data_IF_939322044508
#
_entry.id   IF_939322044508
#
_cell.length_a   1.000
_cell.length_b   1.000
_cell.length_c   1.000
_cell.angle_alpha   90.00
_cell.angle_beta   90.00
_cell.angle_gamma   90.00
#
_symmetry.space_group_name_H-M   'P 1'
#
loop_
_entity.id
_entity.type
_entity.pdbx_description
1 polymer ?
#
# COMPACT_ATOMS: atom_id res chain seq x y z
N UNK A 1 40.82 46.58 -29.99
CA UNK A 1 39.58 45.57 -29.83
C UNK A 1 40.23 44.20 -29.93
N UNK A 2 40.15 43.30 -29.07
CA UNK A 2 38.85 42.51 -29.25
C UNK A 2 37.90 42.52 -28.24
N UNK A 3 36.76 42.48 -28.48
CA UNK A 3 35.57 42.67 -27.11
C UNK A 3 35.19 41.57 -26.52
N UNK A 4 35.53 41.03 -25.42
CA UNK A 4 34.93 40.00 -24.66
C UNK A 4 33.18 39.81 -24.97
N UNK A 5 32.52 38.99 -24.75
CA UNK A 5 31.32 38.47 -24.20
C UNK A 5 31.20 37.52 -23.05
N UNK A 6 30.88 37.63 -21.95
CA UNK A 6 31.25 37.12 -20.68
C UNK A 6 29.55 36.39 -20.65
N UNK A 7 29.21 35.41 -19.80
CA UNK A 7 28.44 34.41 -19.35
C UNK A 7 27.43 33.57 -20.68
N UNK A 8 27.74 32.56 -20.61
CA UNK A 8 26.68 31.58 -19.64
C UNK A 8 27.46 30.22 -19.64
N UNK A 9 27.58 30.18 -18.38
CA UNK A 9 27.74 28.94 -17.82
C UNK A 9 26.73 28.29 -17.41
N UNK A 10 25.78 27.15 -17.98
CA UNK A 10 25.20 25.85 -17.20
C UNK A 10 26.16 25.56 -16.37
N UNK A 11 26.31 25.78 -15.05
CA UNK A 11 26.62 24.97 -14.08
C UNK A 11 25.92 23.66 -13.60
N UNK A 12 26.58 22.16 -13.15
CA UNK A 12 26.14 21.29 -12.87
C UNK A 12 25.30 20.26 -13.83
N UNK A 13 25.95 18.98 -14.30
CA UNK A 13 25.97 17.80 -14.63
C UNK A 13 25.42 17.29 -12.56
N UNK A 14 24.02 17.86 -12.64
CA UNK A 14 23.47 17.40 -10.78
C UNK A 14 23.33 16.34 -11.22
N UNK A 15 24.21 14.61 -11.48
CA UNK A 15 24.30 13.71 -10.79
C UNK A 15 23.04 13.28 -10.19
N UNK A 16 22.24 12.30 -10.96
CA UNK A 16 20.75 11.89 -10.08
C UNK A 16 20.92 11.60 -8.79
N UNK A 17 20.01 12.56 -8.34
CA UNK A 17 20.09 11.91 -6.92
C UNK A 17 19.11 10.56 -6.70
N UNK A 18 19.59 9.60 -6.73
CA UNK A 18 19.08 8.87 -6.05
C UNK A 18 19.46 8.59 -4.78
N UNK A 19 18.45 8.96 -3.52
CA UNK A 19 18.84 8.93 -2.08
C UNK A 19 19.38 7.89 -2.06
N UNK A 20 20.75 7.01 -1.71
CA UNK A 20 21.56 6.14 -1.44
C UNK A 20 20.90 5.01 -0.87
N UNK A 21 20.05 4.39 -0.62
CA UNK A 21 20.30 3.15 -0.46
C UNK A 21 21.16 2.25 -0.75
N UNK A 22 22.12 2.57 0.04
CA UNK A 22 23.51 1.45 -0.17
C UNK A 22 23.20 -0.22 -0.53
N UNK A 23 23.97 -1.22 -1.26
CA UNK A 23 23.65 -2.14 -1.26
C UNK A 23 23.72 -2.68 -0.07
N UNK A 24 22.35 -3.23 0.37
CA UNK A 24 22.54 -4.23 2.18
C UNK A 24 20.94 -3.32 2.73
N UNK A 25 20.46 -1.97 2.52
CA UNK A 25 19.39 -1.66 2.89
C UNK A 25 17.97 -2.43 2.34
N UNK A 26 17.72 -3.60 3.44
CA UNK A 26 16.54 -4.58 3.29
C UNK A 26 15.33 -3.19 2.89
N UNK A 27 14.34 -3.28 1.78
CA UNK A 27 13.31 -2.62 1.91
C UNK A 27 12.50 -2.33 3.18
N UNK A 28 12.11 -1.02 3.56
CA UNK A 28 12.05 -0.77 4.88
C UNK A 28 10.39 -1.10 4.55
N UNK A 29 9.87 -2.01 5.53
CA UNK A 29 8.40 -2.66 5.83
C UNK A 29 7.62 -1.23 5.99
N UNK A 30 6.29 -1.04 5.17
CA UNK A 30 6.10 0.04 4.95
C UNK A 30 4.58 -0.31 6.38
N UNK A 31 4.17 0.20 7.10
CA UNK A 31 2.63 0.07 8.38
C UNK A 31 1.49 0.75 6.67
N UNK A 32 0.65 -0.24 6.35
CA UNK A 32 -0.13 0.18 5.82
C UNK A 32 -1.76 -0.16 6.29
N UNK A 33 -2.67 1.12 6.16
CA UNK A 33 -4.20 1.04 6.17
C UNK A 33 -4.44 1.28 5.03
N UNK A 34 -5.19 -0.04 4.87
CA UNK A 34 -6.46 0.07 3.40
C UNK A 34 -7.61 0.99 4.00
N UNK A 35 -8.26 1.43 2.94
CA UNK A 35 -9.47 2.08 3.02
C UNK A 35 -10.21 0.75 2.76
N UNK A 36 -11.86 0.79 3.01
CA UNK A 36 -12.63 0.04 3.04
C UNK A 36 -12.73 -0.80 1.34
N UNK A 37 -12.49 0.24 0.71
CA UNK A 37 -12.90 0.28 -1.09
C UNK A 37 -11.15 -0.33 -1.51
N UNK A 38 -10.35 -0.46 -1.06
CA UNK A 38 -9.24 -0.95 -1.47
C UNK A 38 -9.37 -2.48 -1.37
N UNK A 39 -9.44 -2.86 0.09
CA UNK A 39 -10.19 -4.31 0.45
C UNK A 39 -10.93 -4.62 -0.93
N UNK A 40 -11.92 -3.82 -0.68
CA UNK A 40 -13.01 -4.58 -1.81
C UNK A 40 -12.68 -4.43 -3.23
N UNK A 41 -11.82 -3.70 -3.55
CA UNK A 41 -11.16 -4.03 -5.32
C UNK A 41 -10.17 -5.06 -4.85
N UNK A 42 -9.71 -5.20 -3.82
CA UNK A 42 -8.52 -6.46 -3.99
C UNK A 42 -9.61 -7.78 -3.99
N UNK A 43 -10.50 -7.92 -3.20
CA UNK A 43 -11.27 -9.31 -3.22
C UNK A 43 -11.61 -9.56 -4.06
N UNK A 44 -12.35 -8.55 -5.11
CA UNK A 44 -13.64 -8.51 -6.15
C UNK A 44 -12.91 -8.54 -7.43
N UNK A 45 -11.71 -7.85 -7.62
CA UNK A 45 -10.83 -7.83 -9.19
C UNK A 45 -9.46 -8.22 -9.23
N UNK A 46 -9.34 -9.48 -9.60
CA UNK A 46 -8.15 -9.99 -10.41
C UNK A 46 -7.37 -9.15 -11.11
N UNK A 47 -6.30 -9.29 -10.58
CA UNK A 47 -5.25 -8.34 -11.47
C UNK A 47 -4.82 -6.92 -11.10
N UNK A 48 -6.36 -6.42 -10.12
CA UNK A 48 -6.11 -5.16 -9.72
C UNK A 48 -4.83 -5.06 -8.69
N UNK A 49 -4.73 -3.41 -9.01
CA UNK A 49 -3.52 -2.51 -7.97
C UNK A 49 -4.01 -2.73 -6.46
N UNK A 50 -5.00 -2.85 -6.44
CA UNK A 50 -5.54 -3.24 -4.89
C UNK A 50 -4.98 -4.57 -4.50
N UNK A 51 -5.13 -5.47 -5.08
CA UNK A 51 -4.91 -6.99 -5.31
C UNK A 51 -3.08 -7.08 -4.77
N UNK A 52 -2.31 -6.50 -6.10
CA UNK A 52 -1.38 -6.36 -5.80
C UNK A 52 -0.77 -5.89 -4.54
N UNK A 53 -1.25 -4.82 -4.08
CA UNK A 53 -0.86 -4.21 -2.69
C UNK A 53 -1.05 -5.08 -1.55
N UNK A 54 -2.40 -5.64 -1.70
CA UNK A 54 -2.73 -7.05 -0.79
C UNK A 54 -1.40 -7.99 -0.88
N UNK A 55 -1.33 -8.45 -1.95
CA UNK A 55 -0.25 -9.13 -1.96
C UNK A 55 1.15 -9.25 -1.74
N UNK A 56 1.84 -7.82 -1.86
CA UNK A 56 2.76 -7.36 -0.78
C UNK A 56 2.31 -7.09 0.60
N UNK A 57 1.36 -7.26 1.36
CA UNK A 57 1.36 -7.56 2.60
C UNK A 57 1.30 -8.88 2.73
N UNK A 58 0.88 -9.81 1.58
CA UNK A 58 0.96 -11.21 2.13
C UNK A 58 2.14 -11.92 2.38
N UNK A 59 3.10 -11.27 1.69
CA UNK A 59 4.04 -11.70 1.36
C UNK A 59 5.93 -10.89 2.36
N UNK A 60 4.92 -10.37 3.57
CA UNK A 60 5.58 -9.48 4.24
C UNK A 60 6.28 -8.44 4.06
N UNK A 61 6.35 -7.90 2.60
CA UNK A 61 6.85 -6.23 2.06
C UNK A 61 6.31 -4.98 2.72
N UNK A 62 4.72 -5.46 3.25
CA UNK A 62 4.03 -4.21 3.64
C UNK A 62 3.14 -5.16 5.41
N UNK A 63 3.55 -4.43 6.51
CA UNK A 63 2.59 -4.55 7.57
C UNK A 63 1.24 -3.72 7.38
N UNK A 64 -0.09 -4.67 7.17
CA UNK A 64 -1.53 -4.54 7.35
C UNK A 64 -1.54 -3.94 8.55
N UNK A 65 -1.96 -2.98 8.72
CA UNK A 65 -3.12 -2.22 10.05
C UNK A 65 -3.96 -2.37 9.99
N UNK A 66 -5.17 -2.70 10.76
CA UNK A 66 -6.14 -2.76 10.56
C UNK A 66 -6.83 -2.42 11.75
N UNK A 67 -8.14 -2.01 12.02
CA UNK A 67 -9.08 -1.51 13.16
C UNK A 67 -10.41 -2.33 12.53
N UNK A 68 -11.29 -2.38 14.32
CA UNK A 68 -12.76 -3.37 13.96
C UNK A 68 -13.71 -2.56 13.49
N UNK A 69 -13.47 -1.67 13.21
CA UNK A 69 -14.73 -0.77 11.87
C UNK A 69 -14.20 -0.81 10.59
N UNK A 70 -12.70 -0.74 10.44
CA UNK A 70 -12.68 -0.81 9.24
C UNK A 70 -13.45 -2.25 8.71
N UNK A 71 -12.79 -3.52 9.30
CA UNK A 71 -13.17 -4.57 9.50
C UNK A 71 -14.96 -4.87 9.28
N UNK A 72 -15.95 -4.43 9.63
CA UNK A 72 -16.81 -4.09 10.30
C UNK A 72 -17.74 -3.72 9.08
N UNK A 73 -16.97 -2.70 8.65
CA UNK A 73 -17.71 -1.81 7.25
C UNK A 73 -17.06 -3.01 5.80
N UNK A 74 -15.98 -3.81 5.99
CA UNK A 74 -16.08 -4.34 4.50
C UNK A 74 -16.59 -5.70 4.68
N UNK A 75 -17.11 -6.42 5.62
CA UNK A 75 -18.22 -7.47 5.25
C UNK A 75 -19.55 -6.67 5.25
N UNK A 76 -19.94 -5.62 6.21
CA UNK A 76 -21.13 -5.24 5.71
C UNK A 76 -21.44 -4.78 4.23
N UNK A 77 -20.02 -4.86 3.42
CA UNK A 77 -20.38 -3.87 2.35
C UNK A 77 -20.11 -5.39 1.43
N UNK A 78 -19.51 -5.89 1.74
CA UNK A 78 -19.58 -7.21 1.14
C UNK A 78 -21.01 -8.27 0.78
N UNK A 79 -21.12 -7.86 2.19
CA UNK A 79 -22.35 -8.64 2.39
C UNK A 79 -23.60 -9.04 1.21
N UNK A 80 -23.88 -6.73 1.80
CA UNK A 80 -24.71 -6.52 1.11
C UNK A 80 -24.67 -6.00 -0.40
N UNK A 81 -23.58 -5.48 -1.10
CA UNK A 81 -22.94 -5.29 -2.28
C UNK A 81 -22.56 -6.28 -3.48
N UNK A 82 -22.44 -7.50 -2.79
CA UNK A 82 -21.26 -8.71 -3.35
C UNK A 82 -22.37 -10.04 -3.02
N UNK A 83 -23.16 -10.40 -1.74
CA UNK A 83 -24.45 -10.86 -1.90
C UNK A 83 -23.08 -12.04 -0.98
N UNK A 84 -22.28 -11.93 -0.44
CA UNK A 84 -21.58 -12.99 0.08
C UNK A 84 -21.69 -13.14 1.76
N UNK A 85 -21.59 -14.84 1.37
CA UNK A 85 -23.09 -15.78 2.61
C UNK A 85 -21.72 -15.63 3.77
N UNK A 86 -22.41 -15.63 4.82
CA UNK A 86 -22.01 -15.95 6.16
C UNK A 86 -20.48 -17.13 5.98
N UNK A 87 -20.46 -17.77 5.61
CA UNK A 87 -19.11 -18.54 5.87
C UNK A 87 -18.03 -17.98 4.65
N UNK A 88 -18.14 -17.29 3.68
CA UNK A 88 -17.62 -16.66 3.13
C UNK A 88 -16.95 -15.65 3.94
N UNK A 89 -17.53 -14.57 4.57
CA UNK A 89 -17.39 -13.31 5.06
C UNK A 89 -16.64 -13.85 6.90
N UNK A 90 -16.82 -15.28 7.15
CA UNK A 90 -15.67 -15.35 8.36
C UNK A 90 -14.48 -15.60 7.79
N UNK A 91 -14.30 -16.31 6.80
CA UNK A 91 -13.03 -16.89 6.27
C UNK A 91 -12.30 -15.67 5.74
N UNK A 92 -13.24 -14.35 5.37
CA UNK A 92 -12.50 -13.24 5.35
C UNK A 92 -11.73 -12.28 6.20
N UNK A 93 -12.74 -12.43 7.43
CA UNK A 93 -12.78 -11.63 8.79
C UNK A 93 -11.41 -12.70 9.83
N UNK A 94 -11.05 -14.02 9.47
CA UNK A 94 -10.20 -14.76 10.50
C UNK A 94 -9.02 -14.61 9.48
N UNK A 95 -8.86 -14.64 8.02
CA UNK A 95 -7.67 -14.19 7.43
C UNK A 95 -7.25 -13.12 7.45
N UNK A 96 -7.81 -12.19 7.38
CA UNK A 96 -7.27 -10.40 7.59
C UNK A 96 -7.33 -10.61 9.15
N UNK A 97 -7.59 -10.88 10.11
CA UNK A 97 -7.15 -11.06 11.53
C UNK A 97 -5.92 -11.43 11.80
N UNK A 98 -5.29 -12.91 11.43
CA UNK A 98 -4.22 -13.32 11.21
C UNK A 98 -3.31 -12.30 10.41
N UNK A 99 -3.53 -11.75 9.56
CA UNK A 99 -2.77 -11.15 8.77
C UNK A 99 -2.21 -9.95 9.37
N UNK A 100 -3.44 -9.21 9.72
CA UNK A 100 -3.26 -7.73 10.20
C UNK A 100 -2.65 -7.47 11.59
N UNK A 101 -1.94 -6.34 12.11
CA UNK A 101 -1.64 -5.94 13.16
C UNK A 101 -2.86 -4.64 13.67
N UNK A 102 -3.32 -5.15 14.58
CA UNK A 102 -4.71 -4.99 15.15
C UNK A 102 -4.41 -3.36 16.13
N UNK A 103 -5.13 -2.12 15.42
CA UNK A 103 -5.34 -0.80 16.34
C UNK A 103 -6.78 -0.85 17.23
N UNK A 104 -6.86 -0.42 18.00
CA UNK A 104 -7.86 0.76 18.79
C UNK A 104 -7.62 2.33 18.13
N UNK A 105 -8.56 2.95 17.32
CA UNK A 105 -8.33 4.13 17.23
C UNK A 105 -9.11 4.87 18.06
N UNK A 106 -8.32 6.38 18.39
CA UNK A 106 -8.54 7.19 19.50
C UNK A 106 -9.98 7.51 19.50
#
# INVERSE_FOLDING_TARGET
MPSTPELLEPQGQTEGHPLRAGPGALPQQVRVVFDTNIFVSALILPGSRAEQALTRVVDGSDRLILSKPILDELLTVLSRKFSRDREELARVAVWLGELAEWVRPA
#
